data_IF_587779278312
#
_entry.id   IF_587779278312
#
_cell.length_a   1.000
_cell.length_b   1.000
_cell.length_c   1.000
_cell.angle_alpha   90.00
_cell.angle_beta   90.00
_cell.angle_gamma   90.00
#
_symmetry.space_group_name_H-M   'P 1'
#
loop_
_entity.id
_entity.type
_entity.pdbx_description
1 polymer ?
#
# COMPACT_ATOMS: atom_id res chain seq x y z
N UNK A 1 -7.34 1.14 0.39
CA UNK A 1 -6.71 -0.58 0.32
C UNK A 1 -8.23 -1.30 -0.16
N UNK A 2 -8.39 -2.37 -0.55
CA UNK A 2 -9.36 -3.33 -0.80
C UNK A 2 -9.28 -4.43 0.08
N UNK A 3 -10.16 -4.10 0.63
CA UNK A 3 -11.01 -5.76 1.16
C UNK A 3 -11.84 -7.05 0.94
N UNK A 4 -11.92 -7.90 1.24
CA UNK A 4 -13.25 -9.02 0.55
C UNK A 4 -14.31 -8.70 1.74
N UNK A 5 -15.08 -9.44 1.44
CA UNK A 5 -16.81 -9.49 2.23
C UNK A 5 -16.50 -9.93 3.58
N UNK A 6 -15.24 -10.74 3.83
CA UNK A 6 -15.01 -11.11 5.75
C UNK A 6 -14.33 -9.74 6.18
N UNK A 7 -13.80 -8.90 5.27
CA UNK A 7 -13.27 -7.89 5.89
C UNK A 7 -11.62 -8.19 6.39
N UNK A 8 -11.09 -9.16 5.19
CA UNK A 8 -9.67 -9.54 5.21
C UNK A 8 -9.09 -8.37 4.02
N UNK A 9 -7.70 -7.50 4.09
CA UNK A 9 -7.07 -6.88 3.45
C UNK A 9 -6.66 -8.10 1.58
N UNK A 10 -7.08 -7.54 0.40
CA UNK A 10 -6.62 -8.39 -0.47
C UNK A 10 -5.41 -7.54 -1.18
N UNK A 11 -4.99 -8.90 -1.54
CA UNK A 11 -3.10 -9.21 -1.69
C UNK A 11 -2.85 -9.52 -3.20
N UNK A 12 -2.28 -8.90 -4.03
CA UNK A 12 -2.16 -9.42 -4.83
C UNK A 12 -0.74 -10.25 -5.19
N UNK A 13 -1.01 -11.65 -5.56
CA UNK A 13 0.18 -12.31 -5.84
C UNK A 13 0.71 -12.23 -7.11
N UNK A 14 2.33 -11.99 -7.64
CA UNK A 14 2.40 -12.00 -8.79
C UNK A 14 3.01 -13.58 -9.47
N UNK A 15 3.16 -14.01 -10.27
CA UNK A 15 3.79 -14.63 -10.92
C UNK A 15 4.98 -15.74 -10.55
N UNK A 16 5.52 -14.90 -9.30
CA UNK A 16 6.83 -15.39 -9.00
C UNK A 16 6.57 -15.40 -7.45
N UNK A 17 5.05 -15.42 -6.89
CA UNK A 17 4.75 -15.71 -5.40
C UNK A 17 5.26 -14.60 -4.66
N UNK A 18 5.59 -13.68 -5.20
CA UNK A 18 5.62 -12.27 -4.50
C UNK A 18 4.31 -11.58 -3.98
N UNK A 19 4.12 -11.30 -2.44
CA UNK A 19 2.70 -10.70 -2.51
C UNK A 19 3.12 -9.30 -2.05
N UNK A 20 1.71 -8.64 -2.48
CA UNK A 20 1.66 -7.16 -2.44
C UNK A 20 0.26 -6.58 -1.69
N UNK A 21 0.56 -5.47 -1.22
CA UNK A 21 -0.72 -5.19 -1.01
C UNK A 21 -1.37 -3.66 -1.81
N UNK A 22 -2.20 -3.76 -2.70
CA UNK A 22 -2.73 -2.77 -3.22
C UNK A 22 -2.88 -1.69 -2.34
N UNK A 23 -2.48 -0.01 -2.93
CA UNK A 23 -2.61 1.11 -2.52
C UNK A 23 -2.92 1.93 -3.73
N UNK A 24 -3.98 2.79 -3.05
CA UNK A 24 -4.66 3.73 -3.89
C UNK A 24 -4.20 5.21 -3.51
N UNK A 25 -3.84 6.08 -3.64
CA UNK A 25 -3.93 7.69 -3.10
C UNK A 25 -4.94 7.97 -2.68
N UNK A 26 -6.25 8.12 -3.46
CA UNK A 26 -7.37 8.42 -3.15
C UNK A 26 -8.84 7.55 -3.43
N UNK A 27 -9.42 7.10 -2.38
CA UNK A 27 -11.02 6.55 -2.41
C UNK A 27 -11.59 5.87 -4.15
N UNK A 28 -11.66 7.38 -3.92
CA UNK A 28 -12.49 7.47 -6.04
C UNK A 28 -12.07 6.20 -6.77
N UNK A 29 -10.64 6.03 -6.59
CA UNK A 29 -9.77 5.52 -7.70
C UNK A 29 -9.93 3.96 -7.30
N UNK A 30 -9.69 3.72 -5.91
CA UNK A 30 -10.11 2.04 -4.94
C UNK A 30 -11.71 1.80 -5.39
N UNK A 31 -12.63 2.32 -5.28
CA UNK A 31 -14.17 2.46 -5.64
C UNK A 31 -13.86 2.43 -7.02
N UNK A 32 -13.65 2.53 -7.65
CA UNK A 32 -13.65 2.36 -9.35
C UNK A 32 -13.05 0.96 -9.81
N UNK A 33 -12.34 0.64 -8.93
CA UNK A 33 -11.66 -0.79 -9.55
C UNK A 33 -11.93 -2.17 -8.96
N UNK A 34 -12.83 -1.66 -7.72
CA UNK A 34 -13.68 -2.87 -6.72
C UNK A 34 -13.94 -3.95 -7.39
N UNK A 35 -14.37 -5.17 -7.20
CA UNK A 35 -14.99 -5.73 -7.68
C UNK A 35 -16.73 -6.07 -6.94
N UNK A 36 -17.38 -6.63 -6.98
CA UNK A 36 -18.80 -6.83 -6.39
C UNK A 36 -18.24 -7.99 -5.10
N UNK A 37 -18.84 -7.27 -3.65
CA UNK A 37 -18.30 -7.86 -2.82
C UNK A 37 -16.94 -7.13 -1.83
N UNK A 38 -16.38 -6.51 -3.14
CA UNK A 38 -15.08 -5.96 -2.11
C UNK A 38 -15.18 -4.66 -1.43
N UNK A 39 -15.00 -4.23 -0.28
CA UNK A 39 -15.30 -3.12 0.45
C UNK A 39 -13.60 -2.24 0.08
N UNK A 40 -13.64 -0.95 -0.16
CA UNK A 40 -13.23 0.19 0.20
C UNK A 40 -12.27 0.84 1.63
N UNK A 41 -10.93 0.34 2.08
CA UNK A 41 -10.47 0.76 3.72
C UNK A 41 -9.53 1.94 2.87
N UNK A 42 -10.07 2.72 3.79
CA UNK A 42 -9.11 4.05 3.98
C UNK A 42 -8.10 4.06 5.20
N UNK A 43 -6.88 4.43 5.32
CA UNK A 43 -6.03 4.47 6.22
C UNK A 43 -5.21 5.91 6.16
N UNK A 44 -5.34 6.55 7.75
CA UNK A 44 -4.21 7.67 7.47
C UNK A 44 -2.56 7.48 7.18
N UNK A 45 -2.42 7.96 6.36
CA UNK A 45 -0.55 8.06 5.68
C UNK A 45 -0.03 7.38 6.81
N UNK A 46 0.47 8.55 7.88
CA UNK A 46 0.96 8.32 8.95
C UNK A 46 0.36 6.97 9.91
N UNK A 47 -0.43 6.53 10.27
CA UNK A 47 -0.49 5.40 10.92
C UNK A 47 -0.40 4.39 9.68
N UNK A 48 -0.52 4.57 8.63
CA UNK A 48 -0.09 2.83 7.60
C UNK A 48 0.95 3.17 7.65
N UNK A 49 1.94 3.90 7.30
CA UNK A 49 3.11 3.67 7.60
C UNK A 49 3.90 3.88 9.27
N UNK A 50 3.15 3.97 10.04
CA UNK A 50 3.49 3.19 11.59
C UNK A 50 2.92 1.90 12.15
N UNK A 51 2.28 1.63 11.77
CA UNK A 51 1.91 0.18 12.23
C UNK A 51 1.20 -0.95 10.83
N UNK A 52 1.02 -0.27 9.91
CA UNK A 52 1.16 -1.34 8.79
C UNK A 52 2.18 -1.69 7.99
N UNK A 53 3.31 -0.67 7.58
CA UNK A 53 4.55 -1.07 7.05
C UNK A 53 5.20 -2.13 7.80
N UNK A 54 5.48 -1.49 9.13
CA UNK A 54 6.45 -2.95 9.42
C UNK A 54 6.04 -4.38 9.85
N UNK A 55 4.60 -4.49 9.70
CA UNK A 55 3.68 -5.98 9.74
C UNK A 55 4.62 -6.77 8.38
N UNK A 56 4.10 -5.78 7.22
CA UNK A 56 4.37 -5.73 5.91
C UNK A 56 5.21 -6.27 5.72
N UNK A 57 6.38 -5.60 5.99
CA UNK A 57 8.08 -6.11 6.07
C UNK A 57 8.41 -7.42 6.80
N UNK A 58 7.56 -7.66 7.85
CA UNK A 58 8.50 -8.63 8.51
C UNK A 58 7.23 -10.33 7.91
N UNK A 59 6.19 -9.95 7.36
CA UNK A 59 5.97 -11.06 6.12
C UNK A 59 6.23 -11.04 5.10
N UNK A 60 7.28 -10.55 4.82
CA UNK A 60 7.96 -10.30 3.52
C UNK A 60 6.99 -9.86 2.36
N UNK A 61 5.64 -8.65 2.32
CA UNK A 61 5.10 -8.23 1.84
C UNK A 61 5.34 -7.11 1.10
N UNK A 62 5.23 -6.95 0.05
CA UNK A 62 5.50 -5.36 -0.73
C UNK A 62 4.22 -5.14 -0.48
N UNK A 63 4.02 -3.63 -1.76
CA UNK A 63 3.28 -2.65 -1.86
C UNK A 63 3.57 -2.70 -3.44
N UNK A 64 2.13 -2.24 -3.53
CA UNK A 64 1.57 -1.89 -5.35
C UNK A 64 0.74 -0.34 -5.30
N UNK A 65 1.05 0.43 -5.69
CA UNK A 65 0.89 1.38 -5.61
C UNK A 65 -0.19 1.53 -7.29
N UNK A 66 -1.24 2.15 -6.88
CA UNK A 66 -2.21 2.28 -7.89
C UNK A 66 -2.22 1.15 -8.92
N UNK A 67 -2.53 -0.38 -8.42
CA UNK A 67 -2.29 -0.84 -9.16
C UNK A 67 -3.75 -1.29 -10.38
N UNK A 68 -3.24 -1.53 -11.75
CA UNK A 68 -4.68 -1.70 -12.52
C UNK A 68 -4.56 -3.55 -13.12
N UNK A 69 -5.83 -4.40 -12.48
CA UNK A 69 -5.42 -5.35 -13.64
C UNK A 69 -5.06 -5.42 -15.30
N UNK A 70 -5.54 -5.09 -15.89
CA UNK A 70 -4.82 -4.77 -16.84
C UNK A 70 -3.39 -4.59 -17.52
N UNK A 71 -2.73 -4.04 -16.38
CA UNK A 71 -1.99 -3.03 -16.92
C UNK A 71 -0.46 -3.42 -15.59
N UNK A 72 0.62 -4.09 -16.18
CA UNK A 72 1.56 -4.51 -15.28
C UNK A 72 2.71 -3.13 -14.83
N UNK A 73 2.52 -2.32 -15.42
CA UNK A 73 3.52 -0.97 -14.55
C UNK A 73 2.92 -0.64 -13.47
N UNK A 74 2.38 -1.29 -12.70
CA UNK A 74 1.74 -1.00 -11.15
C UNK A 74 3.17 -0.77 -10.25
N UNK A 75 3.28 0.20 -9.77
CA UNK A 75 4.90 0.64 -8.91
C UNK A 75 4.75 -0.28 -7.84
N UNK A 76 5.19 -1.77 -7.81
CA UNK A 76 5.80 -2.47 -6.81
C UNK A 76 7.40 -2.34 -5.78
N UNK A 77 7.47 -2.43 -5.08
CA UNK A 77 8.52 -2.57 -3.83
C UNK A 77 7.72 -3.12 -2.66
N UNK A 78 9.12 -3.19 -1.87
CA UNK A 78 9.42 -4.13 -0.62
C UNK A 78 8.25 -2.64 0.02
N UNK A 79 8.06 -3.07 1.65
CA UNK A 79 7.35 -2.15 2.39
C UNK A 79 8.46 -1.04 2.56
N UNK A 80 9.27 -1.52 2.95
CA UNK A 80 9.99 -0.36 3.59
C UNK A 80 10.38 0.54 2.54
N UNK A 81 11.44 -0.10 1.35
CA UNK A 81 11.34 0.83 0.27
C UNK A 81 10.37 2.32 0.25
N UNK A 82 9.02 1.58 0.38
CA UNK A 82 8.04 2.57 -0.11
C UNK A 82 7.55 3.72 1.10
N UNK A 83 7.86 3.23 2.42
CA UNK A 83 8.14 4.35 3.80
C UNK A 83 8.87 5.12 3.58
N UNK A 84 10.20 4.73 2.90
CA UNK A 84 11.40 5.68 2.70
C UNK A 84 11.34 6.52 1.80
N UNK A 85 10.79 6.59 0.75
CA UNK A 85 10.77 6.99 -0.30
C UNK A 85 9.61 8.41 0.09
N UNK A 86 8.13 7.75 0.79
CA UNK A 86 7.45 8.68 0.91
C UNK A 86 7.54 9.72 2.31
N UNK A 87 8.28 9.07 3.11
CA UNK A 87 9.26 10.30 4.36
C UNK A 87 10.26 10.96 3.41
N UNK A 88 10.74 10.86 2.43
CA UNK A 88 11.84 11.45 1.28
C UNK A 88 11.12 12.40 1.17
N UNK A 89 9.52 12.64 0.42
CA UNK A 89 9.05 13.00 0.00
C UNK A 89 8.30 14.08 0.81
N UNK A 90 7.71 13.62 2.16
CA UNK A 90 7.36 14.58 2.82
C UNK A 90 8.23 15.72 3.43
N UNK A 91 9.75 15.38 3.62
CA UNK A 91 10.88 16.10 3.89
C UNK A 91 11.05 17.12 3.16
N UNK A 92 11.14 16.71 1.67
CA UNK A 92 11.61 18.01 0.24
C UNK A 92 10.34 18.80 0.64
N UNK A 93 9.27 17.99 0.23
CA UNK A 93 8.03 19.14 0.04
C UNK A 93 6.95 19.52 1.28
N UNK A 94 7.37 19.33 2.62
CA UNK A 94 6.94 19.93 3.80
C UNK A 94 7.78 20.41 4.43
N UNK A 95 8.78 19.94 4.55
CA UNK A 95 9.89 19.95 5.35
C UNK A 95 10.04 19.19 6.70
N UNK A 96 9.28 18.33 6.55
CA UNK A 96 9.09 17.45 8.30
C UNK A 96 8.93 16.12 7.12
N UNK A 97 9.30 15.23 8.35
CA UNK A 97 9.21 13.59 8.08
C UNK A 97 8.47 13.09 9.40
N UNK A 98 7.92 11.74 9.18
CA UNK A 98 7.74 11.05 10.27
C UNK A 98 9.07 10.50 11.12
N UNK A 99 8.73 10.34 12.24
CA UNK A 99 9.87 9.13 13.22
C UNK A 99 9.30 8.13 12.87
N UNK A 100 9.98 7.20 11.69
CA UNK A 100 9.96 5.70 11.90
C UNK A 100 10.66 4.75 12.05
N UNK A 101 10.90 4.13 13.53
CA UNK A 101 12.25 3.59 13.50
C UNK A 101 12.54 2.74 12.75
N UNK A 102 11.86 1.65 11.98
CA UNK A 102 12.06 0.78 10.76
C UNK A 102 12.44 0.93 9.76
N UNK A 103 13.22 2.19 9.33
CA UNK A 103 13.70 2.92 8.26
C UNK A 103 15.02 2.93 8.64
#
# INVERSE_FOLDING_TARGET
MLADDEGECRFWVDDGGATFLPVWPEQEFAEMVKSEGESVWEFELEEFLQDSVPWLAEEGYGISVFPVAARPDSVVMPAVEFAARINTILAESYGEAFDLPYL
#
